data_IF_796772917079
#
_entry.id   IF_796772917079
#
_cell.length_a   1.000
_cell.length_b   1.000
_cell.length_c   1.000
_cell.angle_alpha   90.00
_cell.angle_beta   90.00
_cell.angle_gamma   90.00
#
_symmetry.space_group_name_H-M   'P 1'
#
loop_
_entity.id
_entity.type
_entity.pdbx_description
1 polymer ?
#
# COMPACT_ATOMS: atom_id res chain seq x y z
N UNK A 1 54.15 -8.47 -63.70
CA UNK A 1 53.73 -9.08 -62.05
C UNK A 1 53.15 -7.70 -61.46
N UNK A 2 53.41 -6.40 -61.56
CA UNK A 2 52.66 -4.85 -61.03
C UNK A 2 51.26 -4.77 -61.17
N UNK A 3 50.41 -5.56 -62.31
CA UNK A 3 49.14 -5.63 -62.41
C UNK A 3 47.85 -6.40 -61.23
N UNK A 4 48.85 -7.34 -60.44
CA UNK A 4 48.03 -7.67 -59.32
C UNK A 4 47.93 -6.59 -57.92
N UNK A 5 49.25 -6.07 -57.90
CA UNK A 5 49.52 -5.37 -56.69
C UNK A 5 48.62 -4.23 -56.51
N UNK A 6 48.27 -3.26 -57.82
CA UNK A 6 47.04 -2.64 -58.11
C UNK A 6 45.73 -3.21 -57.94
N UNK A 7 45.24 -4.28 -58.11
CA UNK A 7 43.56 -4.94 -57.37
C UNK A 7 43.82 -4.70 -56.03
N UNK A 8 44.79 -5.58 -55.04
CA UNK A 8 44.84 -5.90 -54.36
C UNK A 8 44.76 -4.41 -53.37
N UNK A 9 45.23 -3.28 -53.40
CA UNK A 9 45.53 -2.35 -53.34
C UNK A 9 44.07 -1.43 -53.17
N UNK A 10 43.19 -1.96 -54.34
CA UNK A 10 41.97 -1.56 -54.25
C UNK A 10 40.93 -2.25 -53.67
N UNK A 11 41.62 -3.38 -53.39
CA UNK A 11 40.54 -4.38 -52.26
C UNK A 11 40.46 -4.05 -50.82
N UNK A 12 41.46 -3.54 -50.15
CA UNK A 12 41.73 -3.25 -49.01
C UNK A 12 41.60 -1.79 -48.66
N UNK A 13 41.32 -0.76 -49.59
CA UNK A 13 40.62 0.68 -49.51
C UNK A 13 39.29 0.39 -49.63
N UNK A 14 38.77 -0.18 -50.52
CA UNK A 14 37.21 -0.47 -49.94
C UNK A 14 36.65 -1.32 -48.62
N UNK A 15 37.69 -2.47 -48.28
CA UNK A 15 37.37 -2.75 -47.05
C UNK A 15 37.67 -1.46 -45.96
N UNK A 16 38.55 -1.11 -45.77
CA UNK A 16 39.09 0.08 -45.01
C UNK A 16 37.69 1.27 -44.95
N UNK A 17 36.98 1.69 -46.29
CA UNK A 17 35.96 2.62 -46.01
C UNK A 17 34.49 1.90 -45.73
N UNK A 18 34.38 0.31 -45.74
CA UNK A 18 33.80 -0.35 -45.55
C UNK A 18 33.38 -0.37 -43.60
N UNK A 19 34.88 -0.41 -43.29
CA UNK A 19 34.99 -0.39 -41.54
C UNK A 19 35.07 0.79 -40.89
N UNK A 20 35.29 2.06 -41.78
CA UNK A 20 35.19 3.33 -40.96
C UNK A 20 33.73 3.53 -41.34
N UNK A 21 32.89 3.22 -41.85
CA UNK A 21 31.37 3.08 -42.00
C UNK A 21 30.93 2.48 -40.52
N UNK A 22 31.14 1.41 -40.82
CA UNK A 22 30.78 0.01 -39.45
C UNK A 22 31.00 1.13 -38.32
N UNK A 23 32.74 1.62 -37.91
CA UNK A 23 32.82 2.21 -36.49
C UNK A 23 31.89 3.31 -36.58
N UNK A 24 31.39 3.84 -37.14
CA UNK A 24 30.72 4.92 -37.43
C UNK A 24 29.13 4.60 -36.66
N UNK A 25 28.59 3.80 -37.30
CA UNK A 25 27.27 2.89 -36.86
C UNK A 25 27.63 2.80 -35.57
N UNK A 26 28.22 1.89 -35.12
CA UNK A 26 28.53 1.34 -33.65
C UNK A 26 28.78 2.33 -32.67
N UNK A 27 29.19 3.60 -33.35
CA UNK A 27 29.56 5.12 -31.95
C UNK A 27 28.09 5.89 -32.11
N UNK A 28 27.62 5.82 -32.94
CA UNK A 28 25.99 6.11 -33.32
C UNK A 28 24.69 5.34 -32.17
N UNK A 29 25.30 4.04 -32.50
CA UNK A 29 24.30 3.05 -31.77
C UNK A 29 24.64 2.19 -30.29
N UNK A 30 26.01 2.98 -29.92
CA UNK A 30 26.09 2.75 -28.87
C UNK A 30 26.16 4.07 -27.38
N UNK A 31 26.11 5.11 -28.46
CA UNK A 31 25.14 6.58 -27.63
C UNK A 31 24.17 6.81 -27.59
N UNK A 32 22.64 6.21 -28.38
CA UNK A 32 21.66 5.76 -28.33
C UNK A 32 21.56 4.68 -27.21
N UNK A 33 21.84 3.81 -27.00
CA UNK A 33 22.17 2.73 -26.14
C UNK A 33 22.14 3.52 -24.42
N UNK A 34 23.13 4.02 -24.45
CA UNK A 34 23.84 4.59 -23.30
C UNK A 34 22.88 5.80 -22.58
N UNK A 35 21.81 6.44 -23.58
CA UNK A 35 20.61 7.46 -23.40
C UNK A 35 19.81 6.74 -22.91
N UNK A 36 18.97 5.46 -23.64
CA UNK A 36 18.03 4.56 -23.21
C UNK A 36 18.45 4.11 -21.35
N UNK A 37 19.50 4.11 -20.96
CA UNK A 37 19.87 3.44 -20.02
C UNK A 37 20.26 3.98 -18.83
N UNK A 38 20.43 5.24 -19.06
CA UNK A 38 20.32 6.49 -18.32
C UNK A 38 18.64 6.97 -18.03
N UNK A 39 18.11 6.73 -18.74
CA UNK A 39 16.45 7.04 -18.90
C UNK A 39 15.89 6.49 -17.85
N UNK A 40 16.45 4.85 -18.21
CA UNK A 40 15.52 3.70 -17.70
C UNK A 40 16.18 4.07 -16.05
N UNK A 41 17.70 3.92 -15.66
CA UNK A 41 17.86 4.32 -14.41
C UNK A 41 17.30 5.30 -13.72
N UNK A 42 16.84 6.67 -14.28
CA UNK A 42 16.24 8.01 -13.83
C UNK A 42 14.80 7.01 -13.73
N UNK A 43 14.52 6.26 -14.03
CA UNK A 43 12.65 5.91 -13.76
C UNK A 43 12.76 4.95 -12.79
N UNK A 44 13.68 3.98 -12.95
CA UNK A 44 13.84 3.42 -11.71
C UNK A 44 14.59 4.12 -9.72
N UNK A 45 14.89 5.13 -10.18
CA UNK A 45 15.04 5.96 -9.17
C UNK A 45 14.04 6.67 -8.53
N UNK A 46 13.33 7.34 -9.44
CA UNK A 46 11.86 7.79 -9.28
C UNK A 46 11.04 7.15 -8.31
N UNK A 47 11.14 5.71 -9.02
CA UNK A 47 9.67 4.33 -8.21
C UNK A 47 10.20 4.88 -7.15
N UNK A 48 11.46 4.23 -6.60
CA UNK A 48 12.39 4.03 -5.65
C UNK A 48 11.78 5.07 -4.37
N UNK A 49 12.03 6.38 -5.03
CA UNK A 49 11.70 7.47 -3.87
C UNK A 49 10.17 7.90 -3.91
N UNK A 50 9.03 7.26 -4.74
CA UNK A 50 7.74 7.74 -4.40
C UNK A 50 7.44 6.40 -3.37
N UNK A 51 8.38 5.04 -3.66
CA UNK A 51 8.13 4.27 -2.76
C UNK A 51 8.10 4.24 -1.11
N UNK A 52 9.26 5.05 -1.51
CA UNK A 52 10.13 5.53 0.27
C UNK A 52 9.48 6.87 0.88
N UNK A 53 8.99 7.87 0.11
CA UNK A 53 7.99 8.56 0.62
C UNK A 53 6.62 7.90 1.02
N UNK A 54 6.06 6.94 0.31
CA UNK A 54 4.71 6.52 0.68
C UNK A 54 4.86 5.86 1.96
N UNK A 55 6.25 4.96 2.37
CA UNK A 55 6.32 3.76 3.59
C UNK A 55 6.59 5.30 4.34
N UNK A 56 7.33 6.27 4.47
CA UNK A 56 7.11 7.23 5.31
C UNK A 56 6.07 8.14 5.78
N UNK A 57 5.15 8.49 4.62
CA UNK A 57 3.78 8.90 5.00
C UNK A 57 2.92 7.80 5.83
N UNK A 58 3.24 6.39 5.52
CA UNK A 58 2.32 5.57 6.27
C UNK A 58 2.65 5.55 7.95
N UNK A 59 4.00 5.77 7.92
CA UNK A 59 4.09 5.43 9.23
C UNK A 59 4.04 6.59 10.12
N UNK A 60 4.32 7.61 9.50
CA UNK A 60 3.42 8.75 10.61
C UNK A 60 2.03 8.61 11.11
N UNK A 61 1.15 7.91 9.89
CA UNK A 61 -0.39 7.96 10.40
C UNK A 61 -0.61 5.76 11.19
N UNK A 62 0.98 5.35 10.84
CA UNK A 62 0.51 4.30 11.96
C UNK A 62 1.32 5.09 13.20
N UNK A 63 2.04 5.65 13.76
CA UNK A 63 2.82 6.02 14.97
C UNK A 63 1.42 6.66 15.18
N UNK A 64 0.46 7.73 14.70
CA UNK A 64 -0.55 8.04 15.45
C UNK A 64 -1.79 7.66 15.78
N UNK A 65 -1.78 5.93 14.94
CA UNK A 65 -2.91 5.37 15.78
C UNK A 65 -3.23 4.84 16.68
N UNK A 66 -4.00 4.99 17.62
CA UNK A 66 -4.18 4.68 19.26
C UNK A 66 -3.65 2.86 18.62
N UNK A 67 -3.49 2.11 19.76
CA UNK A 67 -3.24 0.88 19.27
C UNK A 67 -4.51 0.00 19.48
N UNK A 68 -4.54 -0.98 18.41
CA UNK A 68 -5.39 -1.65 17.84
C UNK A 68 -6.08 -2.26 18.76
N UNK A 69 -7.31 -2.59 19.13
CA UNK A 69 -7.81 -2.59 20.19
C UNK A 69 -8.16 -4.11 20.15
N UNK A 70 -7.39 -5.46 20.12
CA UNK A 70 -7.98 -6.76 20.13
C UNK A 70 -8.66 -7.04 21.03
N UNK A 71 -9.97 -7.83 20.87
CA UNK A 71 -10.98 -8.12 20.99
C UNK A 71 -11.16 -9.79 21.09
N UNK A 72 -11.59 -10.78 22.45
CA UNK A 72 -11.64 -12.31 23.02
C UNK A 72 -12.73 -12.37 22.74
N UNK A 73 -13.20 -14.06 22.16
CA UNK A 73 -14.31 -13.97 22.60
C UNK A 73 -15.11 -13.76 23.92
N UNK A 74 -15.87 -13.78 23.84
CA UNK A 74 -16.67 -13.50 25.69
C UNK A 74 -16.32 -12.17 26.07
N UNK A 75 -15.59 -11.01 25.35
CA UNK A 75 -15.09 -9.94 25.65
C UNK A 75 -16.51 -9.31 25.59
N UNK A 76 -17.19 -8.03 26.84
CA UNK A 76 -18.28 -7.31 26.90
C UNK A 76 -17.93 -5.80 26.22
N UNK A 77 -18.63 -5.70 24.97
CA UNK A 77 -18.23 -4.42 24.09
C UNK A 77 -19.85 -3.49 24.48
N UNK A 78 -19.45 -1.76 23.83
CA UNK A 78 -20.30 -1.31 23.62
C UNK A 78 -20.29 -0.82 22.10
N UNK A 79 -21.34 -0.99 21.55
CA UNK A 79 -21.40 0.23 20.17
C UNK A 79 -22.02 1.56 19.98
N UNK A 80 -21.35 1.40 19.08
CA UNK A 80 -21.84 3.55 19.26
C UNK A 80 -22.94 3.67 17.47
N UNK A 81 -23.37 4.56 18.43
CA UNK A 81 -24.99 4.89 17.96
C UNK A 81 -24.50 6.35 16.82
N UNK A 82 -25.22 6.09 15.75
CA UNK A 82 -25.86 7.01 15.58
C UNK A 82 -26.76 8.44 15.67
N UNK A 83 -26.40 9.65 15.77
CA UNK A 83 -27.92 10.20 16.46
C UNK A 83 -28.96 10.05 15.54
N UNK A 84 -30.36 10.56 16.04
CA UNK A 84 -31.19 10.30 15.64
C UNK A 84 -31.47 12.22 15.44
N UNK A 85 -32.25 12.08 14.22
CA UNK A 85 -32.69 13.68 13.97
C UNK A 85 -34.12 13.85 14.26
N UNK A 86 -34.38 13.48 15.28
CA UNK A 86 -36.19 14.02 16.05
C UNK A 86 -36.00 15.69 16.43
N UNK A 87 -35.88 16.60 16.10
CA UNK A 87 -35.44 17.71 16.85
C UNK A 87 -34.92 18.05 17.81
N UNK A 88 -34.36 17.21 18.56
CA UNK A 88 -34.26 17.45 19.96
C UNK A 88 -32.50 17.45 19.65
N UNK A 89 -32.01 17.89 20.59
CA UNK A 89 -30.77 17.79 21.16
C UNK A 89 -29.80 16.78 21.05
N UNK A 90 -28.81 16.24 20.07
CA UNK A 90 -28.03 15.09 19.91
C UNK A 90 -27.25 14.99 20.89
N UNK A 91 -27.03 15.81 22.11
CA UNK A 91 -25.99 15.88 23.68
C UNK A 91 -26.92 15.10 24.71
N UNK A 92 -28.42 15.11 24.42
CA UNK A 92 -28.93 13.87 25.04
C UNK A 92 -29.44 12.56 24.96
N UNK A 93 -28.92 12.08 24.02
CA UNK A 93 -29.48 11.08 23.03
C UNK A 93 -28.08 9.72 23.35
N UNK A 94 -28.41 8.97 23.68
CA UNK A 94 -27.21 8.13 23.65
C UNK A 94 -26.40 7.30 23.17
N UNK A 95 -25.54 7.91 23.47
CA UNK A 95 -23.89 7.60 22.30
C UNK A 95 -23.60 6.06 21.90
N UNK A 96 -23.87 4.88 22.77
CA UNK A 96 -23.75 3.46 22.51
C UNK A 96 -25.01 2.57 22.76
N UNK A 97 -24.94 1.55 22.14
CA UNK A 97 -25.82 0.81 22.27
C UNK A 97 -25.00 -0.91 23.24
N UNK A 98 -25.98 -1.19 24.38
CA UNK A 98 -26.20 -2.46 25.30
C UNK A 98 -24.56 -2.83 25.53
N UNK A 99 -24.26 -3.45 26.72
CA UNK A 99 -23.47 -4.79 26.92
C UNK A 99 -23.95 -5.85 25.78
N UNK A 100 -23.17 -5.57 24.90
CA UNK A 100 -23.05 -6.57 23.85
C UNK A 100 -22.09 -7.70 23.96
N UNK A 101 -21.67 -9.17 23.97
CA UNK A 101 -20.78 -10.08 24.24
C UNK A 101 -20.18 -10.51 22.73
N UNK A 102 -19.24 -10.42 22.50
CA UNK A 102 -17.64 -10.93 21.46
C UNK A 102 -18.48 -12.38 21.37
N UNK A 103 -19.11 -13.24 20.52
CA UNK A 103 -19.27 -13.93 20.30
C UNK A 103 -18.51 -14.84 18.99
N UNK A 104 -17.97 -14.11 17.93
CA UNK A 104 -16.92 -14.53 17.07
C UNK A 104 -15.77 -13.30 16.61
N UNK A 105 -14.43 -13.61 16.43
CA UNK A 105 -13.44 -12.96 15.86
C UNK A 105 -13.35 -13.45 14.21
N UNK A 106 -13.66 -12.28 13.49
CA UNK A 106 -13.32 -13.11 12.21
C UNK A 106 -12.10 -12.65 11.39
N UNK A 107 -11.48 -12.97 10.59
CA UNK A 107 -10.43 -11.94 9.71
C UNK A 107 -11.04 -10.47 9.81
N UNK A 108 -9.85 -9.81 9.19
CA UNK A 108 -9.98 -8.23 8.90
C UNK A 108 -10.53 -7.34 10.02
N UNK A 109 -10.50 -7.69 11.44
CA UNK A 109 -11.22 -7.13 12.90
C UNK A 109 -12.25 -7.05 12.51
N UNK A 110 -13.58 -7.89 12.24
CA UNK A 110 -14.52 -7.81 12.66
C UNK A 110 -15.34 -8.84 13.49
N UNK A 111 -16.24 -8.46 14.34
CA UNK A 111 -16.58 -8.96 15.51
C UNK A 111 -17.97 -9.61 15.07
N UNK A 112 -18.42 -10.90 15.25
CA UNK A 112 -20.03 -10.95 15.85
C UNK A 112 -20.41 -10.93 17.31
N UNK A 113 -21.04 -9.96 17.26
CA UNK A 113 -21.52 -9.34 18.83
C UNK A 113 -23.23 -10.45 18.80
N UNK A 114 -23.66 -10.10 20.09
CA UNK A 114 -24.73 -10.24 20.71
C UNK A 114 -25.35 -9.57 21.64
N UNK A 115 -26.65 -9.19 22.18
CA UNK A 115 -26.65 -8.88 23.10
C UNK A 115 -26.70 -9.87 24.32
N UNK A 116 -26.48 -9.66 25.41
CA UNK A 116 -26.80 -10.11 26.82
C UNK A 116 -28.33 -9.70 27.45
N UNK A 117 -29.33 -11.01 26.54
CA UNK A 117 -30.34 -10.82 26.86
C UNK A 117 -31.09 -9.60 26.93
N UNK A 118 -32.77 -9.75 26.64
CA UNK A 118 -34.03 -10.84 27.00
C UNK A 118 -34.05 -11.12 25.61
N UNK A 119 -33.56 -10.28 24.17
CA UNK A 119 -34.06 -10.77 23.16
C UNK A 119 -32.29 -10.32 22.27
N UNK A 120 -32.20 -11.35 21.47
CA UNK A 120 -31.07 -12.39 20.51
C UNK A 120 -31.11 -11.88 19.41
N UNK A 121 -30.64 -10.62 19.51
CA UNK A 121 -30.21 -9.60 17.91
C UNK A 121 -28.83 -10.26 17.76
N UNK A 122 -28.15 -10.55 16.72
CA UNK A 122 -27.06 -10.73 16.45
C UNK A 122 -26.35 -9.48 15.59
N UNK A 123 -25.76 -9.04 15.68
CA UNK A 123 -24.42 -7.97 14.82
C UNK A 123 -23.48 -8.27 14.57
N UNK A 124 -22.87 -7.56 13.24
CA UNK A 124 -21.79 -7.42 13.06
C UNK A 124 -21.15 -5.82 13.45
N UNK A 125 -20.06 -5.65 13.95
CA UNK A 125 -18.99 -4.93 14.42
C UNK A 125 -17.80 -4.84 13.70
N UNK A 126 -17.32 -3.79 13.18
CA UNK A 126 -15.50 -3.45 13.15
C UNK A 126 -15.21 -2.75 14.28
N UNK A 127 -13.84 -3.01 14.23
CA UNK A 127 -12.98 -2.95 15.78
C UNK A 127 -13.37 -1.10 15.77
N UNK A 128 -13.25 -0.19 14.91
CA UNK A 128 -13.90 1.69 14.78
C UNK A 128 -14.85 1.44 15.44
N UNK A 129 -16.11 0.76 15.25
CA UNK A 129 -17.42 0.80 15.38
C UNK A 129 -17.64 0.06 17.42
N UNK A 130 -16.88 -0.84 17.73
CA UNK A 130 -16.73 -1.35 19.35
C UNK A 130 -15.75 -0.85 20.24
N UNK A 131 -16.28 -0.13 21.40
CA UNK A 131 -15.63 0.10 22.61
C UNK A 131 -15.53 -1.30 23.33
N UNK A 132 -14.76 -1.23 24.05
CA UNK A 132 -14.33 -2.38 24.65
C UNK A 132 -14.79 -1.39 26.38
N UNK A 133 -15.87 -2.30 27.13
CA UNK A 133 -16.28 -1.48 28.49
C UNK A 133 -15.37 -2.06 29.75
N UNK A 134 -14.33 -1.40 29.22
CA UNK A 134 -13.07 -1.78 30.71
C UNK A 134 -13.74 -0.93 31.58
N UNK A 135 -14.50 -1.21 33.18
CA UNK A 135 -14.77 -0.94 34.11
C UNK A 135 -16.13 -1.12 35.02
N UNK A 136 -16.08 -2.34 35.05
CA UNK A 136 -16.71 -3.45 35.67
C UNK A 136 -16.29 -4.15 36.89
N UNK A 137 -15.12 -4.11 37.01
CA UNK A 137 -14.07 -4.82 37.80
C UNK A 137 -14.36 -3.51 39.00
N UNK A 138 -15.12 -3.73 40.14
CA UNK A 138 -15.20 -3.05 41.96
C UNK A 138 -16.23 -2.76 42.09
N UNK A 139 -17.39 -4.12 42.31
CA UNK A 139 -18.58 -4.24 43.27
C UNK A 139 -18.55 -5.20 44.15
N UNK A 140 -17.55 -5.82 44.60
CA UNK A 140 -17.66 -6.44 45.89
C UNK A 140 -16.69 -5.91 46.95
#
# INVERSE_FOLDING_TARGET
MMGNLANDLKIVRNELRLLQGDIKNFKEERQSLLLQIQKKNKNVDNLKSINDSLVKTNSYYDKNKSGKVSLRKGDIVAVGRKPNTTGESTKTQPRYRGPMVVTQVRPSDTYRIAQLEPYKWLSLCYNSSCQSVKGLEKLE
#
